data_IF_864162094987
#
_entry.id   IF_864162094987
#
_cell.length_a   1.000
_cell.length_b   1.000
_cell.length_c   1.000
_cell.angle_alpha   90.00
_cell.angle_beta   90.00
_cell.angle_gamma   90.00
#
_symmetry.space_group_name_H-M   'P 1'
#
loop_
_entity.id
_entity.type
_entity.pdbx_description
1 polymer ?
#
# COMPACT_ATOMS: atom_id res chain seq x y z
N UNK A 1 -7.83 24.47 -43.03
CA UNK A 1 -7.93 24.84 -41.61
C UNK A 1 -7.94 23.66 -41.06
N UNK A 2 -6.86 22.90 -40.66
CA UNK A 2 -6.67 21.60 -39.69
C UNK A 2 -7.43 22.04 -38.52
N UNK A 3 -8.46 20.99 -38.18
CA UNK A 3 -8.74 20.48 -36.62
C UNK A 3 -7.66 19.47 -35.88
N UNK A 4 -7.18 20.01 -35.09
CA UNK A 4 -6.11 19.13 -34.18
C UNK A 4 -6.89 18.41 -33.44
N UNK A 5 -6.50 16.97 -33.30
CA UNK A 5 -7.15 15.84 -32.86
C UNK A 5 -7.07 15.70 -31.06
N UNK A 6 -7.74 14.84 -30.28
CA UNK A 6 -7.87 15.58 -28.86
C UNK A 6 -7.14 15.11 -28.44
N UNK A 7 -6.04 15.70 -27.06
CA UNK A 7 -4.78 15.39 -26.12
C UNK A 7 -5.07 14.13 -25.59
N UNK A 8 -4.44 12.79 -25.23
CA UNK A 8 -4.63 11.77 -24.82
C UNK A 8 -4.41 11.96 -22.88
N UNK A 9 -3.56 13.25 -22.61
CA UNK A 9 -3.48 13.77 -21.45
C UNK A 9 -4.78 13.33 -20.07
N UNK A 10 -5.88 14.12 -21.02
CA UNK A 10 -6.67 14.66 -20.16
C UNK A 10 -7.58 13.33 -19.52
N UNK A 11 -7.54 12.39 -20.64
CA UNK A 11 -8.87 11.07 -20.06
C UNK A 11 -7.82 9.92 -19.50
N UNK A 12 -6.80 10.22 -18.87
CA UNK A 12 -5.41 9.24 -18.04
C UNK A 12 -6.19 10.20 -16.57
N UNK A 13 -6.34 11.40 -16.56
CA UNK A 13 -6.52 12.00 -15.52
C UNK A 13 -7.63 11.74 -15.02
N UNK A 14 -8.54 11.55 -15.97
CA UNK A 14 -10.07 11.48 -15.31
C UNK A 14 -10.19 9.76 -15.00
N UNK A 15 -9.77 9.12 -14.99
CA UNK A 15 -9.69 7.74 -14.77
C UNK A 15 -9.24 7.12 -13.23
N UNK A 16 -7.78 7.67 -13.20
CA UNK A 16 -7.39 8.28 -12.31
C UNK A 16 -8.30 8.31 -11.21
N UNK A 17 -8.73 9.18 -11.23
CA UNK A 17 -9.78 10.26 -10.30
C UNK A 17 -10.55 9.65 -9.76
N UNK A 18 -11.42 8.67 -10.81
CA UNK A 18 -12.62 8.12 -10.65
C UNK A 18 -12.30 6.51 -10.55
N UNK A 19 -10.93 6.13 -10.16
CA UNK A 19 -10.76 4.71 -9.27
C UNK A 19 -10.46 5.42 -8.03
N UNK A 20 -9.79 6.25 -7.43
CA UNK A 20 -9.47 6.60 -6.36
C UNK A 20 -11.02 7.07 -5.41
N UNK A 21 -12.06 7.60 -6.28
CA UNK A 21 -13.15 7.60 -5.74
C UNK A 21 -13.90 6.30 -5.16
N UNK A 22 -13.82 5.64 -5.96
CA UNK A 22 -14.49 4.06 -6.20
C UNK A 22 -13.82 3.25 -4.89
N UNK A 23 -12.45 3.50 -4.82
CA UNK A 23 -11.80 2.64 -4.01
C UNK A 23 -12.24 3.28 -1.98
N UNK A 24 -12.18 4.35 -2.28
CA UNK A 24 -12.83 5.13 -0.91
C UNK A 24 -14.51 4.44 -0.83
N UNK A 25 -15.00 4.41 -1.22
CA UNK A 25 -16.36 4.53 -1.12
C UNK A 25 -16.69 3.00 -0.83
N UNK A 26 -15.86 2.04 -1.44
CA UNK A 26 -16.09 0.68 -0.83
C UNK A 26 -15.70 0.46 0.39
N UNK A 27 -14.89 1.08 0.68
CA UNK A 27 -14.25 0.94 1.86
C UNK A 27 -14.85 1.53 3.45
N UNK A 28 -15.86 2.58 3.15
CA UNK A 28 -16.81 3.07 3.56
C UNK A 28 -17.75 2.43 3.78
N UNK A 29 -18.55 1.67 2.86
CA UNK A 29 -20.00 0.59 2.56
C UNK A 29 -19.34 -0.75 3.48
N UNK A 30 -18.28 -1.17 3.49
CA UNK A 30 -17.91 -2.38 4.12
C UNK A 30 -17.07 -2.59 5.51
N UNK A 31 -17.35 -1.29 5.85
CA UNK A 31 -16.80 -1.42 7.33
C UNK A 31 -17.43 -0.80 8.52
N UNK A 32 -18.87 -0.18 8.15
CA UNK A 32 -19.98 0.79 8.94
C UNK A 32 -21.37 -0.33 8.61
N UNK A 33 -22.27 -0.87 9.70
CA UNK A 33 -23.07 -0.93 9.08
C UNK A 33 -23.91 -0.20 9.46
N UNK A 34 -24.23 1.26 8.52
CA UNK A 34 -25.42 2.32 8.47
C UNK A 34 -26.59 1.78 8.48
N UNK A 35 -27.73 1.70 9.79
CA UNK A 35 -29.14 1.86 9.37
C UNK A 35 -30.07 2.13 8.08
N UNK A 36 -30.47 1.35 7.24
CA UNK A 36 -31.06 2.15 5.77
C UNK A 36 -32.46 2.57 6.40
N UNK A 37 -32.43 3.05 7.89
CA UNK A 37 -34.10 3.52 8.10
C UNK A 37 -33.54 5.78 7.76
N UNK A 38 -32.29 5.71 8.04
CA UNK A 38 -32.46 7.23 8.25
C UNK A 38 -32.07 8.30 7.12
N UNK A 39 -31.89 7.09 5.62
CA UNK A 39 -31.77 8.31 4.27
C UNK A 39 -32.96 8.34 3.74
N UNK A 40 -34.13 7.70 3.88
CA UNK A 40 -35.29 7.22 3.10
C UNK A 40 -36.15 8.57 3.61
N UNK A 41 -35.99 9.17 4.58
CA UNK A 41 -36.89 10.46 4.77
C UNK A 41 -36.25 11.91 4.98
N UNK A 42 -34.63 11.80 4.20
CA UNK A 42 -34.37 13.34 3.45
C UNK A 42 -34.04 13.42 1.84
N UNK A 43 -34.15 12.21 1.04
CA UNK A 43 -34.18 12.06 0.23
C UNK A 43 -35.82 13.23 -0.66
N UNK A 44 -37.10 12.45 0.13
CA UNK A 44 -38.04 12.98 0.38
C UNK A 44 -38.42 14.40 0.36
N UNK A 45 -37.34 14.93 1.42
CA UNK A 45 -37.79 16.15 1.33
C UNK A 45 -37.00 17.51 0.71
N UNK A 46 -36.31 17.12 0.14
CA UNK A 46 -35.59 17.80 -1.60
C UNK A 46 -35.50 17.38 -2.93
N UNK A 47 -36.84 16.74 -3.57
CA UNK A 47 -36.79 16.68 -4.59
C UNK A 47 -38.55 16.36 -5.21
N UNK A 48 -38.70 17.81 -6.07
CA UNK A 48 -39.71 18.26 -6.30
C UNK A 48 -40.28 16.96 -7.72
N UNK A 49 -41.72 16.53 -7.76
CA UNK A 49 -42.10 15.57 -7.83
C UNK A 49 -43.07 15.82 -9.53
N UNK A 50 -41.73 15.79 -10.87
CA UNK A 50 -42.36 15.91 -12.16
C UNK A 50 -41.31 15.99 -13.12
N UNK A 51 -40.58 14.14 -12.93
CA UNK A 51 -40.45 13.52 -14.11
C UNK A 51 -40.11 11.80 -14.10
N UNK A 52 -41.42 11.61 -13.95
CA UNK A 52 -41.61 10.59 -14.21
C UNK A 52 -42.91 10.19 -15.16
N UNK A 53 -41.98 10.34 -16.31
CA UNK A 53 -42.63 10.08 -17.60
C UNK A 53 -41.91 9.92 -18.86
N UNK A 54 -41.44 9.07 -19.35
CA UNK A 54 -41.19 9.00 -20.86
C UNK A 54 -39.96 8.13 -21.28
N UNK A 55 -40.07 6.87 -21.64
CA UNK A 55 -39.07 6.38 -23.25
C UNK A 55 -37.27 6.03 -22.52
N UNK A 56 -37.28 4.29 -22.18
CA UNK A 56 -37.02 3.80 -22.24
C UNK A 56 -36.62 3.92 -23.49
N UNK A 57 -35.70 4.14 -24.60
CA UNK A 57 -35.16 4.00 -26.11
C UNK A 57 -33.46 3.94 -26.05
N UNK A 58 -32.68 2.61 -26.21
CA UNK A 58 -31.74 2.66 -27.19
C UNK A 58 -30.73 3.65 -27.20
N UNK A 59 -29.66 3.33 -25.62
CA UNK A 59 -28.65 3.94 -25.70
C UNK A 59 -27.21 2.39 -25.69
N UNK A 60 -27.23 2.29 -26.96
CA UNK A 60 -25.77 1.40 -27.13
C UNK A 60 -24.93 2.15 -27.01
N UNK A 61 -23.90 2.28 -25.96
CA UNK A 61 -23.15 3.10 -26.13
C UNK A 61 -22.12 3.03 -24.46
N UNK A 62 -20.48 3.19 -24.18
CA UNK A 62 -19.70 3.07 -23.67
C UNK A 62 -20.28 2.24 -22.07
N UNK A 63 -21.22 2.62 -22.08
CA UNK A 63 -21.45 1.83 -20.45
C UNK A 63 -21.66 0.61 -20.40
N UNK A 64 -21.69 0.17 -22.07
CA UNK A 64 -21.53 -1.41 -21.55
C UNK A 64 -20.20 -2.22 -21.69
N UNK A 65 -18.96 -1.46 -21.97
CA UNK A 65 -17.55 -1.71 -21.93
C UNK A 65 -16.86 -1.21 -20.51
N UNK A 66 -17.86 -0.54 -19.90
CA UNK A 66 -17.50 0.18 -18.77
C UNK A 66 -17.72 -0.87 -17.71
N UNK A 67 -19.15 -1.69 -17.67
CA UNK A 67 -19.50 -2.61 -17.14
C UNK A 67 -19.20 -3.96 -17.04
N UNK A 68 -18.71 -4.51 -18.23
CA UNK A 68 -18.25 -5.66 -18.44
C UNK A 68 -16.07 -5.06 -18.07
N UNK A 69 -15.99 -4.12 -18.21
CA UNK A 69 -14.46 -4.13 -17.58
C UNK A 69 -14.58 -3.78 -16.01
N UNK A 70 -15.79 -3.43 -15.53
CA UNK A 70 -16.29 -3.54 -13.91
C UNK A 70 -16.66 -5.04 -13.76
N UNK A 71 -17.09 -5.90 -14.42
CA UNK A 71 -17.17 -7.31 -14.57
C UNK A 71 -16.21 -7.98 -14.66
N UNK A 72 -15.18 -7.53 -15.16
CA UNK A 72 -13.41 -8.18 -15.09
C UNK A 72 -12.78 -8.04 -13.99
N UNK A 73 -13.21 -6.26 -13.61
CA UNK A 73 -12.35 -5.94 -11.74
C UNK A 73 -13.36 -7.37 -10.75
N UNK A 74 -13.96 -7.90 -10.72
CA UNK A 74 -14.68 -8.07 -9.99
C UNK A 74 -14.89 -9.98 -9.82
N UNK A 75 -14.95 -10.63 -11.37
CA UNK A 75 -14.73 -11.86 -11.47
C UNK A 75 -13.44 -12.45 -11.42
N UNK A 76 -13.37 -12.81 -9.83
CA UNK A 76 -11.91 -13.60 -9.41
C UNK A 76 -11.81 -14.69 -10.20
N UNK A 77 -11.84 -15.27 -10.90
CA UNK A 77 -11.42 -15.63 -12.08
C UNK A 77 -11.06 -15.55 -13.09
N UNK A 78 -9.09 -15.25 -12.67
CA UNK A 78 -7.72 -15.63 -13.62
C UNK A 78 -6.48 -14.90 -12.74
N UNK A 79 -6.67 -14.56 -11.43
CA UNK A 79 -4.87 -14.22 -11.12
C UNK A 79 -4.87 -15.59 -10.52
N UNK A 80 -4.49 -16.42 -10.30
CA UNK A 80 -4.02 -18.25 -10.07
C UNK A 80 -2.36 -17.89 -9.67
N UNK A 81 -1.99 -17.04 -9.84
CA UNK A 81 -0.27 -16.60 -9.70
C UNK A 81 -0.13 -15.22 -9.10
N UNK A 82 1.25 -15.23 -8.54
CA UNK A 82 2.07 -13.92 -8.05
C UNK A 82 2.37 -13.52 -9.69
N UNK A 83 2.96 -13.87 -10.37
CA UNK A 83 2.95 -13.25 -11.80
C UNK A 83 1.86 -12.22 -12.53
N UNK A 84 0.71 -13.05 -12.12
CA UNK A 84 -0.69 -12.67 -12.76
C UNK A 84 -1.14 -11.24 -11.84
N UNK A 85 -0.39 -11.47 -10.93
CA UNK A 85 -1.17 -9.90 -10.19
C UNK A 85 -0.08 -8.61 -10.19
N UNK A 86 1.25 -9.45 -10.27
CA UNK A 86 2.20 -8.44 -10.78
C UNK A 86 2.37 -7.64 -12.18
N UNK A 87 1.59 -8.54 -13.02
CA UNK A 87 1.11 -7.88 -14.83
C UNK A 87 0.12 -7.65 -14.96
N UNK A 88 -0.53 -7.79 -14.23
CA UNK A 88 -1.98 -7.00 -13.69
C UNK A 88 -1.55 -5.43 -13.14
N UNK A 89 -0.79 -5.29 -12.06
CA UNK A 89 -0.76 -3.99 -11.45
C UNK A 89 0.47 -3.00 -12.67
N UNK A 90 1.08 -3.97 -13.55
CA UNK A 90 1.77 -2.94 -14.37
C UNK A 90 0.80 -2.96 -15.94
N UNK A 91 -0.71 -3.41 -15.77
CA UNK A 91 -1.33 -3.02 -16.86
C UNK A 91 -2.59 -1.86 -16.49
N UNK A 92 -2.34 -1.34 -15.34
CA UNK A 92 -3.31 -0.91 -14.58
C UNK A 92 -2.42 0.37 -14.34
N UNK A 93 -1.16 0.52 -14.80
CA UNK A 93 0.18 1.75 -14.80
C UNK A 93 0.72 1.80 -13.43
N UNK A 94 -0.30 0.96 -12.63
CA UNK A 94 0.59 1.14 -11.09
C UNK A 94 1.99 0.90 -10.72
N UNK A 95 2.59 -0.59 -11.20
CA UNK A 95 4.17 -0.54 -11.69
C UNK A 95 4.08 -0.21 -12.68
N UNK A 96 5.54 0.44 -12.91
CA UNK A 96 6.24 1.23 -14.26
C UNK A 96 7.84 1.04 -14.24
N UNK A 97 8.23 0.38 -13.10
CA UNK A 97 9.49 0.28 -12.78
C UNK A 97 9.59 -1.23 -12.88
N UNK A 98 10.55 -1.65 -14.05
CA UNK A 98 11.07 -3.15 -14.46
C UNK A 98 11.55 -3.83 -13.01
N UNK A 99 12.12 -3.38 -12.07
CA UNK A 99 12.70 -3.98 -11.05
C UNK A 99 12.15 -3.80 -9.90
N UNK A 100 11.25 -2.61 -9.64
CA UNK A 100 9.91 -3.06 -8.70
C UNK A 100 9.08 -4.62 -9.04
N UNK A 101 8.80 -4.47 -10.32
CA UNK A 101 7.93 -5.54 -10.89
C UNK A 101 8.92 -7.06 -10.89
N UNK A 102 10.09 -6.69 -11.31
CA UNK A 102 11.28 -8.10 -10.99
C UNK A 102 11.26 -8.67 -9.48
N UNK A 103 11.07 -8.08 -8.53
CA UNK A 103 11.45 -7.97 -6.93
C UNK A 103 10.11 -8.59 -6.54
N UNK A 104 8.75 -7.89 -6.69
CA UNK A 104 7.43 -8.19 -6.68
C UNK A 104 7.05 -9.52 -7.29
N UNK A 105 7.46 -9.97 -8.15
CA UNK A 105 7.76 -11.53 -8.64
C UNK A 105 8.19 -12.57 -8.05
N UNK A 106 9.29 -12.12 -7.67
CA UNK A 106 10.30 -12.95 -7.10
C UNK A 106 9.50 -13.39 -5.36
N UNK A 107 9.26 -12.53 -5.07
CA UNK A 107 8.40 -12.41 -3.57
C UNK A 107 7.20 -13.27 -3.47
N UNK A 108 7.04 -14.29 -3.90
CA UNK A 108 5.14 -14.60 -3.86
C UNK A 108 4.70 -14.46 -2.76
N UNK A 109 3.58 -13.31 -2.58
CA UNK A 109 3.03 -13.14 -1.74
C UNK A 109 1.83 -14.19 -0.96
N UNK A 110 1.71 -15.52 -1.49
CA UNK A 110 0.98 -16.52 -1.42
C UNK A 110 2.32 -16.92 0.23
N UNK A 111 3.14 -16.59 -0.03
CA UNK A 111 3.75 -16.75 1.68
C UNK A 111 3.61 -16.19 2.79
N UNK A 112 2.76 -15.30 2.21
CA UNK A 112 2.67 -14.15 3.51
C UNK A 112 1.70 -13.59 3.71
N UNK A 113 0.41 -14.44 3.18
CA UNK A 113 -0.97 -14.07 3.62
C UNK A 113 -1.57 -15.42 4.46
N UNK A 114 -2.57 -15.31 5.44
CA UNK A 114 -2.75 -16.57 5.70
C UNK A 114 -3.64 -17.64 4.80
N UNK A 115 -3.53 -18.70 5.24
CA UNK A 115 -4.16 -19.75 4.66
C UNK A 115 -5.39 -19.99 4.26
N UNK A 116 -6.02 -20.31 3.06
CA UNK A 116 -7.38 -20.23 2.45
C UNK A 116 -7.92 -18.81 2.14
N UNK A 117 -6.69 -18.12 2.29
CA UNK A 117 -7.41 -16.51 1.89
C UNK A 117 -6.86 -16.58 0.52
N UNK A 118 -7.10 -16.08 -0.62
CA UNK A 118 -6.25 -15.83 -1.96
C UNK A 118 -6.00 -14.77 -1.45
N UNK A 119 -4.20 -14.83 -2.46
CA UNK A 119 -3.38 -14.11 -1.84
C UNK A 119 -2.77 -12.99 -2.86
N UNK A 120 -3.63 -13.07 -4.06
CA UNK A 120 -3.05 -12.35 -5.08
C UNK A 120 -4.64 -11.65 -5.85
N UNK A 121 -5.33 -11.16 -5.07
CA UNK A 121 -6.17 -10.45 -4.90
C UNK A 121 -6.23 -8.60 -4.26
N UNK A 122 -6.06 -7.78 -5.75
CA UNK A 122 -5.42 -6.30 -4.59
C UNK A 122 -5.83 -5.83 -3.37
N UNK A 123 -6.39 -6.49 -2.52
CA UNK A 123 -6.81 -5.97 -1.47
C UNK A 123 -6.15 -5.88 -0.02
N UNK A 124 -6.05 -5.48 0.67
CA UNK A 124 -5.59 -5.74 2.40
C UNK A 124 -6.49 -7.11 2.83
N UNK A 125 -5.64 -7.68 3.32
CA UNK A 125 -5.92 -9.31 4.00
C UNK A 125 -5.64 -8.60 5.55
N UNK A 126 -6.53 -9.55 6.58
CA UNK A 126 -6.16 -9.62 7.58
C UNK A 126 -5.13 -10.93 8.36
N UNK A 127 -4.19 -10.55 9.15
CA UNK A 127 -3.15 -11.10 9.50
C UNK A 127 -3.49 -11.71 11.43
N UNK A 128 -4.39 -11.32 11.96
CA UNK A 128 -4.38 -11.36 13.14
C UNK A 128 -4.24 -9.94 13.92
N UNK A 129 -4.09 -10.24 15.31
CA UNK A 129 -3.39 -9.06 16.32
C UNK A 129 -4.00 -7.56 15.71
N UNK A 130 -5.25 -7.58 14.99
CA UNK A 130 -5.87 -5.91 14.76
C UNK A 130 -4.82 -5.31 13.59
N UNK A 131 -3.99 -6.66 12.62
CA UNK A 131 -3.10 -6.00 11.63
C UNK A 131 -3.94 -6.38 10.28
N UNK A 132 -3.21 -5.78 9.19
CA UNK A 132 -3.53 -6.18 7.39
C UNK A 132 -2.29 -6.63 6.78
N UNK A 133 -2.08 -7.49 5.77
CA UNK A 133 -1.11 -7.45 5.44
C UNK A 133 -1.63 -6.19 3.50
N UNK A 134 -1.03 -5.30 3.52
CA UNK A 134 -1.38 -3.75 2.54
C UNK A 134 -2.01 -4.44 1.06
N UNK A 135 -2.73 -4.09 0.32
CA UNK A 135 -2.95 -4.26 -0.78
C UNK A 135 -1.53 -4.11 -1.96
N UNK A 136 -1.34 -5.42 -2.53
CA UNK A 136 -0.12 -5.25 -3.67
C UNK A 136 0.06 -3.92 -4.42
N UNK A 137 -1.11 -3.38 -4.76
CA UNK A 137 -0.68 -1.75 -5.47
C UNK A 137 -0.54 -0.76 -4.32
N UNK A 138 -0.35 -1.23 -3.24
CA UNK A 138 0.07 0.09 -1.96
C UNK A 138 1.75 -0.48 -1.77
N UNK A 139 1.96 -1.68 -1.72
CA UNK A 139 3.08 -2.18 -1.79
C UNK A 139 3.95 -1.80 -2.91
N UNK A 140 3.29 -2.11 -4.15
CA UNK A 140 4.00 -1.58 -5.51
C UNK A 140 4.62 -0.29 -5.45
N UNK A 141 4.15 0.92 -4.78
CA UNK A 141 3.76 2.50 -4.75
C UNK A 141 4.63 2.55 -3.99
N UNK A 142 5.14 2.53 -2.60
CA UNK A 142 5.93 2.53 -1.65
C UNK A 142 7.24 2.03 -2.40
N UNK A 143 7.28 0.84 -3.29
CA UNK A 143 8.66 0.46 -3.38
C UNK A 143 9.10 1.13 -4.58
N UNK A 144 8.44 1.59 -5.18
CA UNK A 144 8.47 3.01 -6.55
C UNK A 144 8.89 3.86 -5.98
N UNK A 145 8.32 4.68 -5.04
CA UNK A 145 8.55 5.96 -4.08
C UNK A 145 10.73 5.83 -3.35
N UNK A 146 10.27 4.30 -2.86
CA UNK A 146 11.92 4.61 -2.51
C UNK A 146 12.49 3.62 -3.49
N UNK A 147 12.45 3.48 -4.53
CA UNK A 147 13.36 2.53 -5.89
C UNK A 147 14.74 3.43 -5.71
N UNK A 148 14.83 4.36 -5.41
CA UNK A 148 16.50 5.06 -5.93
C UNK A 148 17.11 4.53 -4.81
N UNK A 149 16.46 4.55 -3.70
CA UNK A 149 17.24 4.45 -2.50
C UNK A 149 16.84 3.03 -1.74
N UNK A 150 16.31 2.13 -2.60
CA UNK A 150 16.69 1.15 -2.79
C UNK A 150 17.59 0.22 -3.54
N UNK A 151 19.13 0.70 -3.60
CA UNK A 151 20.38 0.01 -4.61
C UNK A 151 21.00 -1.34 -3.72
N UNK A 152 21.75 -1.30 -4.55
CA UNK A 152 22.48 -2.07 -3.50
C UNK A 152 23.66 -2.05 -2.68
N UNK A 153 23.41 -2.22 -1.74
CA UNK A 153 24.52 -1.41 -0.03
C UNK A 153 23.84 -0.87 0.29
N UNK A 154 22.83 -0.25 -0.39
CA UNK A 154 21.82 0.49 1.06
C UNK A 154 21.64 0.22 2.27
N UNK A 155 20.94 0.69 2.98
CA UNK A 155 20.28 0.45 4.06
C UNK A 155 18.75 0.79 3.92
N UNK A 156 18.20 0.23 4.30
CA UNK A 156 16.43 0.29 4.70
C UNK A 156 16.05 0.14 6.06
N UNK A 157 14.70 0.65 6.31
CA UNK A 157 14.39 0.15 7.45
C UNK A 157 12.90 0.29 7.12
N UNK A 158 11.77 -0.98 7.54
CA UNK A 158 10.89 -1.02 7.39
C UNK A 158 9.89 -1.21 8.81
N UNK A 159 8.92 0.27 9.09
CA UNK A 159 8.07 0.17 10.84
C UNK A 159 7.48 -0.72 10.40
N UNK A 160 6.40 -1.28 11.28
CA UNK A 160 5.33 -2.28 11.19
C UNK A 160 5.47 -3.08 10.22
N UNK A 161 6.73 -3.88 10.25
CA UNK A 161 6.80 -4.67 8.85
C UNK A 161 5.86 -5.89 8.83
N UNK A 162 5.06 -6.08 9.83
CA UNK A 162 3.88 -6.99 9.87
C UNK A 162 4.45 -8.07 9.29
N UNK A 163 3.99 -8.97 8.51
CA UNK A 163 4.00 -10.05 7.55
C UNK A 163 5.56 -10.23 6.92
N UNK A 164 6.05 -9.33 6.66
CA UNK A 164 7.71 -9.23 6.27
C UNK A 164 7.81 -8.96 4.96
N UNK A 165 6.61 -9.03 4.03
CA UNK A 165 6.63 -9.08 2.72
C UNK A 165 7.18 -7.76 2.03
N UNK A 166 7.08 -6.35 2.42
CA UNK A 166 7.85 -5.58 1.68
C UNK A 166 9.25 -5.49 2.24
N UNK A 167 10.00 -5.59 3.87
CA UNK A 167 10.95 -6.30 4.19
C UNK A 167 11.65 -7.15 3.17
N UNK A 168 11.47 -8.03 3.04
CA UNK A 168 12.05 -8.88 1.93
C UNK A 168 11.54 -8.42 0.30
N UNK A 169 10.99 -7.67 0.12
CA UNK A 169 11.27 -6.80 -0.97
C UNK A 169 12.41 -5.93 -1.02
N UNK A 170 12.92 -5.33 0.21
CA UNK A 170 13.64 -4.56 0.31
C UNK A 170 15.16 -4.86 0.63
N UNK A 171 14.96 -5.96 1.13
CA UNK A 171 16.70 -7.09 0.79
C UNK A 171 16.68 -7.05 -0.53
N UNK A 172 15.66 -7.90 -1.24
CA UNK A 172 16.10 -8.09 -2.69
C UNK A 172 16.61 -6.81 -3.68
N UNK A 173 15.94 -5.58 -3.21
CA UNK A 173 16.40 -4.45 -3.86
C UNK A 173 17.57 -3.96 -3.45
N UNK A 174 18.63 -3.93 -2.07
CA UNK A 174 19.42 -3.41 -1.54
C UNK A 174 20.34 -4.49 -2.16
N UNK A 175 20.57 -6.28 -1.86
CA UNK A 175 20.97 -7.29 -2.48
C UNK A 175 21.64 -7.30 -0.78
N UNK A 176 23.08 -8.27 -1.33
CA UNK A 176 23.59 -9.21 0.11
C UNK A 176 24.72 -8.00 0.64
N UNK A 177 25.10 -6.79 0.13
CA UNK A 177 26.09 -6.29 0.47
C UNK A 177 24.87 -4.84 1.24
N UNK A 178 23.92 -4.46 1.17
CA UNK A 178 23.04 -3.99 1.91
C UNK A 178 22.68 -4.49 3.09
N UNK A 179 21.30 -4.15 3.69
CA UNK A 179 20.86 -3.63 5.27
C UNK A 179 19.71 -3.77 4.55
N UNK A 180 18.14 -4.54 4.98
CA UNK A 180 16.86 -4.04 5.30
C UNK A 180 16.60 -4.64 6.81
N UNK A 181 16.10 -3.55 7.37
CA UNK A 181 15.60 -4.03 8.60
C UNK A 181 14.08 -3.82 8.75
N UNK A 182 13.59 -5.39 9.28
CA UNK A 182 11.57 -4.85 9.85
C UNK A 182 11.80 -4.42 11.11
N UNK A 183 10.85 -3.52 11.49
CA UNK A 183 10.71 -3.79 13.09
C UNK A 183 8.98 -3.64 13.25
N UNK A 184 8.40 -4.69 14.38
CA UNK A 184 7.33 -4.86 14.57
C UNK A 184 6.83 -4.96 16.40
N UNK A 185 5.99 -4.57 16.17
CA UNK A 185 5.70 -4.49 18.02
C UNK A 185 5.33 -5.60 18.67
N UNK A 186 4.65 -6.21 18.00
CA UNK A 186 3.76 -7.74 18.19
C UNK A 186 4.51 -8.73 17.89
N UNK A 187 5.08 -9.71 18.87
CA UNK A 187 6.25 -10.38 18.88
C UNK A 187 5.99 -12.20 17.84
N UNK A 188 4.32 -12.30 17.88
CA UNK A 188 4.17 -13.08 17.10
C UNK A 188 3.86 -13.11 15.45
N UNK A 189 3.78 -11.39 15.68
CA UNK A 189 3.79 -11.31 14.00
C UNK A 189 5.31 -11.36 13.19
N UNK A 190 6.35 -10.79 14.25
CA UNK A 190 7.91 -11.04 14.22
C UNK A 190 7.93 -12.52 13.22
N UNK A 191 7.54 -13.51 14.85
CA UNK A 191 7.62 -15.21 14.59
C UNK A 191 6.79 -15.67 12.99
N UNK A 192 5.85 -14.69 13.00
CA UNK A 192 5.32 -15.19 12.06
C UNK A 192 6.54 -15.08 10.63
N UNK A 193 6.58 -13.88 10.58
CA UNK A 193 7.57 -12.79 9.37
C UNK A 193 8.36 -13.78 9.07
N UNK A 194 9.26 -14.14 10.04
CA UNK A 194 10.53 -14.96 9.69
C UNK A 194 10.13 -15.81 9.15
N UNK A 195 9.09 -16.96 9.10
CA UNK A 195 8.34 -18.13 8.37
C UNK A 195 8.23 -17.90 7.49
N UNK A 196 7.70 -16.98 7.05
CA UNK A 196 7.04 -16.41 5.74
C UNK A 196 8.47 -15.98 4.76
N UNK A 197 9.68 -15.47 5.24
CA UNK A 197 10.47 -14.93 4.76
C UNK A 197 11.55 -16.39 4.40
N UNK A 198 11.64 -17.46 5.31
CA UNK A 198 12.34 -18.03 5.07
C UNK A 198 11.83 -19.15 3.55
N UNK A 199 10.63 -19.13 3.79
CA UNK A 199 9.88 -19.80 2.61
C UNK A 199 10.49 -18.90 0.97
N UNK A 200 10.65 -17.49 1.05
CA UNK A 200 10.51 -16.73 0.33
C UNK A 200 12.12 -17.02 -0.68
N UNK A 201 11.93 -15.70 -2.01
CA UNK A 201 13.07 -15.70 -2.29
C UNK A 201 14.53 -14.92 -1.67
N UNK A 202 14.03 -14.35 -0.67
CA UNK A 202 14.75 -13.79 0.42
C UNK A 202 15.56 -14.56 1.70
N UNK A 203 14.79 -15.48 1.96
CA UNK A 203 15.48 -16.45 2.35
C UNK A 203 17.29 -17.03 3.11
N UNK A 204 18.02 -16.58 1.77
CA UNK A 204 19.71 -16.41 1.60
C UNK A 204 20.22 -15.09 2.27
N UNK A 205 19.10 -14.16 2.28
CA UNK A 205 19.40 -12.80 2.96
C UNK A 205 18.96 -12.14 4.45
N UNK A 206 18.33 -13.52 4.68
CA UNK A 206 18.22 -13.36 6.38
C UNK A 206 19.25 -14.77 6.64
N UNK A 207 19.28 -15.63 6.37
CA UNK A 207 20.60 -16.05 6.56
C UNK A 207 21.73 -15.44 6.68
N UNK A 208 22.14 -14.88 6.01
CA UNK A 208 23.46 -14.12 5.43
C UNK A 208 23.69 -13.22 6.42
N UNK A 209 22.39 -12.40 6.58
CA UNK A 209 22.03 -10.81 7.83
C UNK A 209 21.93 -9.71 7.27
N UNK A 210 21.17 -10.13 5.98
CA UNK A 210 21.35 -9.05 4.81
C UNK A 210 19.98 -8.31 5.23
N UNK A 211 19.29 -9.01 5.49
CA UNK A 211 17.91 -9.03 6.30
C UNK A 211 17.89 -9.40 7.83
N UNK A 212 17.18 -8.89 8.47
CA UNK A 212 16.47 -9.04 10.01
C UNK A 212 15.10 -8.41 10.31
N UNK A 213 14.56 -9.05 11.21
CA UNK A 213 13.39 -8.16 11.65
C UNK A 213 13.20 -8.58 13.30
N UNK A 214 12.99 -7.63 13.82
CA UNK A 214 12.99 -7.54 15.32
C UNK A 214 11.55 -6.40 15.84
N UNK A 215 11.65 -7.23 17.40
CA UNK A 215 10.52 -6.90 18.09
C UNK A 215 10.95 -5.38 18.36
N UNK A 216 10.41 -4.89 18.62
CA UNK A 216 10.48 -3.08 18.95
C UNK A 216 9.37 -2.31 18.88
N UNK A 217 9.31 -1.42 19.67
CA UNK A 217 8.38 0.05 18.95
C UNK A 217 8.96 0.68 17.73
N UNK A 218 8.48 0.90 16.70
CA UNK A 218 8.71 0.91 15.32
C UNK A 218 9.08 2.76 15.22
N UNK A 219 8.06 3.13 16.61
CA UNK A 219 7.88 4.82 16.75
C UNK A 219 9.67 5.48 16.84
N UNK A 220 10.13 4.38 17.36
CA UNK A 220 11.98 4.81 18.03
C UNK A 220 12.75 4.21 16.70
N UNK A 221 12.23 3.73 15.86
CA UNK A 221 13.04 3.41 14.58
C UNK A 221 14.04 2.19 14.86
N UNK A 222 14.78 2.06 14.80
CA UNK A 222 16.30 0.82 15.06
C UNK A 222 17.58 1.80 14.98
N UNK A 223 18.13 2.00 15.90
CA UNK A 223 19.26 2.89 16.11
C UNK A 223 20.48 2.16 15.78
N UNK A 224 20.52 0.41 16.19
CA UNK A 224 21.76 -0.44 16.01
C UNK A 224 22.00 -0.39 14.36
N UNK A 225 20.95 -0.40 13.07
CA UNK A 225 21.45 -0.25 11.91
C UNK A 225 21.40 1.28 11.64
N UNK A 226 21.21 1.98 11.91
CA UNK A 226 20.66 3.59 11.66
C UNK A 226 22.25 4.24 11.03
N UNK A 227 22.71 5.10 10.26
CA UNK A 227 21.54 5.81 9.41
C UNK A 227 20.97 4.91 8.11
N UNK A 228 20.07 5.23 7.77
CA UNK A 228 18.99 4.51 6.45
C UNK A 228 19.12 5.14 5.49
N UNK A 229 18.70 4.82 4.55
CA UNK A 229 18.84 5.28 2.90
C UNK A 229 17.44 5.72 2.59
N UNK A 230 16.80 4.40 3.39
CA UNK A 230 15.23 4.82 2.88
C UNK A 230 14.45 4.21 4.31
N UNK A 231 13.52 4.56 4.54
CA UNK A 231 12.30 4.52 5.43
C UNK A 231 11.34 4.31 4.75
N UNK A 232 10.09 3.19 5.57
CA UNK A 232 8.92 2.83 5.05
C UNK A 232 8.62 2.60 6.73
N UNK A 233 6.89 3.79 6.49
CA UNK A 233 6.36 3.30 7.94
C UNK A 233 4.67 2.75 7.32
N UNK A 234 4.53 1.31 7.79
CA UNK A 234 3.31 0.38 7.18
C UNK A 234 1.97 0.71 8.11
N UNK A 235 2.31 1.96 8.62
CA UNK A 235 1.17 2.51 9.47
C UNK A 235 1.07 3.38 10.06
N UNK A 236 -0.23 4.17 10.03
CA UNK A 236 -0.10 5.37 9.92
C UNK A 236 0.18 6.18 11.41
N UNK A 237 0.72 7.13 11.36
CA UNK A 237 0.95 8.00 12.65
C UNK A 237 0.32 9.24 12.32
N UNK A 238 -0.04 9.35 13.69
CA UNK A 238 -1.06 11.23 14.43
C UNK A 238 0.23 12.09 13.32
N UNK A 239 1.86 11.79 13.85
CA UNK A 239 2.69 13.20 13.56
C UNK A 239 3.71 12.44 12.93
N UNK A 240 4.75 12.91 12.08
CA UNK A 240 5.80 11.72 11.73
C UNK A 240 6.86 11.80 12.82
N UNK A 241 7.19 10.61 13.30
CA UNK A 241 7.90 10.73 14.44
C UNK A 241 9.46 11.16 13.87
N UNK A 242 9.88 11.73 15.25
CA UNK A 242 11.58 12.67 14.98
C UNK A 242 12.81 11.81 14.62
N UNK A 243 12.56 10.82 15.64
CA UNK A 243 13.36 9.36 15.68
C UNK A 243 13.86 8.60 14.07
N UNK A 244 12.78 8.74 13.97
CA UNK A 244 13.07 8.74 12.07
C UNK A 244 13.38 9.57 11.27
N UNK A 245 13.11 10.56 10.93
CA UNK A 245 13.83 11.46 11.09
C UNK A 245 15.24 11.98 10.84
N UNK A 246 15.59 11.61 12.66
CA UNK A 246 16.99 11.13 12.92
C UNK A 246 18.09 10.38 12.49
N UNK A 247 17.27 9.24 12.34
CA UNK A 247 18.07 8.14 11.86
C UNK A 247 17.47 8.03 10.06
N UNK A 248 17.16 8.74 9.21
CA UNK A 248 17.40 9.16 7.92
C UNK A 248 18.67 9.89 7.40
N UNK A 249 19.36 9.32 6.63
CA UNK A 249 20.59 9.87 5.95
C UNK A 249 20.21 11.59 5.67
N UNK A 250 21.21 11.73 5.64
CA UNK A 250 21.23 12.94 4.40
C UNK A 250 21.42 12.44 2.61
N UNK A 251 20.35 12.77 2.25
CA UNK A 251 20.05 13.10 0.77
C UNK A 251 18.89 11.27 0.78
N UNK A 252 18.47 10.68 2.25
CA UNK A 252 17.48 9.75 2.76
C UNK A 252 16.33 9.66 2.60
N UNK A 253 15.24 9.39 1.91
CA UNK A 253 14.03 8.89 2.08
C UNK A 253 13.40 8.08 2.85
N UNK A 254 11.53 8.78 3.36
CA UNK A 254 11.07 8.25 3.64
C UNK A 254 9.36 8.16 3.42
N UNK A 255 8.61 7.45 3.17
CA UNK A 255 7.32 7.06 2.85
C UNK A 255 6.53 6.62 4.09
N UNK A 256 5.76 7.95 4.36
CA UNK A 256 5.07 7.64 5.99
C UNK A 256 3.68 8.01 5.36
N UNK A 257 2.37 7.02 6.21
CA UNK A 257 1.10 7.39 6.14
C UNK A 257 1.11 8.34 7.63
N UNK A 258 0.32 9.65 7.54
CA UNK A 258 0.44 10.46 8.41
C UNK A 258 -1.21 11.16 8.58
N UNK A 259 -1.57 11.02 9.50
CA UNK A 259 -3.12 11.68 10.11
C UNK A 259 -3.90 10.75 10.38
N UNK A 260 -4.98 10.94 11.40
CA UNK A 260 -5.81 10.56 12.30
C UNK A 260 -7.35 9.39 11.41
N UNK A 261 -7.74 10.50 11.44
CA UNK A 261 -9.27 10.26 10.19
C UNK A 261 -8.98 10.28 8.90
N UNK A 262 -8.79 11.47 8.50
CA UNK A 262 -7.93 11.66 7.55
C UNK A 262 -6.22 10.98 6.76
N UNK A 263 -6.10 10.70 6.37
CA UNK A 263 -5.03 10.14 5.86
C UNK A 263 -3.79 10.32 4.53
N UNK A 264 -2.95 10.94 4.78
CA UNK A 264 -2.10 10.91 3.28
C UNK A 264 -0.59 10.53 3.38
N UNK A 265 -0.19 9.32 2.01
CA UNK A 265 0.64 9.10 2.44
C UNK A 265 1.71 10.14 2.06
N UNK A 266 2.65 10.62 2.70
CA UNK A 266 3.57 11.27 2.43
C UNK A 266 4.78 11.14 2.41
N UNK A 267 5.81 11.64 1.41
CA UNK A 267 6.97 11.26 1.05
C UNK A 267 7.69 12.31 1.54
N UNK A 268 9.16 12.17 2.46
CA UNK A 268 10.27 13.00 3.24
C UNK A 268 11.09 12.83 3.22
N UNK A 269 11.62 14.03 1.95
CA UNK A 269 13.16 13.55 1.64
C UNK A 269 14.11 14.59 2.95
N UNK A 270 14.97 13.74 3.23
CA UNK A 270 16.31 14.55 3.78
C UNK A 270 17.32 14.79 2.74
N UNK A 271 17.36 16.66 2.40
CA UNK A 271 18.80 17.33 1.77
C UNK A 271 19.92 16.66 2.27
N UNK A 272 21.20 16.85 1.19
CA UNK A 272 22.50 17.14 2.09
C UNK A 272 23.05 18.04 3.31
N UNK A 273 22.17 18.93 3.08
CA UNK A 273 22.41 19.99 4.64
C UNK A 273 21.34 19.43 5.69
N UNK A 274 20.45 18.89 5.64
CA UNK A 274 19.66 18.35 6.61
C UNK A 274 18.60 18.75 6.63
N UNK A 275 18.57 19.51 5.62
CA UNK A 275 16.83 20.13 5.87
C UNK A 275 15.70 19.38 5.22
N UNK A 276 14.25 19.26 5.88
CA UNK A 276 13.49 18.36 5.97
C UNK A 276 12.25 19.28 4.50
N UNK A 277 12.40 18.40 3.55
CA UNK A 277 11.70 18.48 2.47
C UNK A 277 9.96 16.95 2.52
N UNK A 278 8.59 18.11 2.41
CA UNK A 278 7.57 17.21 3.03
C UNK A 278 6.41 17.03 1.67
N UNK A 279 6.56 16.55 0.91
CA UNK A 279 5.21 15.85 0.09
C UNK A 279 4.21 15.13 0.06
N UNK A 280 2.49 15.49 -0.14
CA UNK A 280 1.69 14.55 -0.46
C UNK A 280 1.99 14.02 -1.38
N UNK A 281 1.63 12.38 -1.47
CA UNK A 281 1.48 12.28 -2.43
C UNK A 281 0.10 11.25 -3.06
N UNK A 282 -0.76 10.71 -2.61
CA UNK A 282 -1.71 10.11 -2.31
C UNK A 282 -2.85 9.74 -0.87
N UNK A 283 -4.15 10.60 -0.66
CA UNK A 283 -5.10 9.84 0.36
C UNK A 283 -4.96 8.42 0.54
N UNK A 284 -4.81 7.98 1.74
CA UNK A 284 -4.19 6.34 1.96
C UNK A 284 -5.53 6.20 2.91
N UNK A 285 -5.35 4.63 3.67
CA UNK A 285 -5.74 4.06 4.87
C UNK A 285 -5.26 2.54 5.37
N UNK A 286 -4.49 3.01 6.56
CA UNK A 286 -3.33 2.64 7.17
C UNK A 286 -4.18 2.12 8.38
N UNK A 287 -3.78 1.07 9.13
CA UNK A 287 -3.68 0.62 10.74
C UNK A 287 -2.96 1.63 11.44
N UNK A 288 -3.29 2.27 12.41
CA UNK A 288 -2.44 3.17 12.95
C UNK A 288 -1.13 2.67 13.50
N UNK A 289 -0.31 3.68 13.59
CA UNK A 289 0.92 3.22 14.35
C UNK A 289 0.92 3.66 15.74
N UNK A 290 0.62 2.50 16.51
CA UNK A 290 0.38 3.04 17.90
C UNK A 290 0.79 2.11 18.87
N UNK A 291 0.72 2.43 20.15
CA UNK A 291 1.10 1.22 21.47
C UNK A 291 0.62 -0.26 21.29
N UNK A 292 1.43 -1.07 21.53
CA UNK A 292 0.74 -2.61 21.58
C UNK A 292 -0.57 -2.91 22.14
N UNK A 293 -0.63 -2.02 23.38
CA UNK A 293 -1.89 -2.01 24.31
C UNK A 293 -3.09 -1.81 23.52
N UNK A 294 -2.45 -0.36 22.69
CA UNK A 294 -3.80 0.31 22.12
C UNK A 294 -4.52 -0.50 20.52
N UNK A 295 -3.27 -1.23 19.95
CA UNK A 295 -3.85 -1.75 19.26
C UNK A 295 -4.30 -3.71 19.27
N UNK A 296 -3.77 -4.11 20.32
CA UNK A 296 -4.35 -5.46 21.07
C UNK A 296 -5.95 -5.54 21.67
N UNK A 297 -6.21 -4.29 22.30
CA UNK A 297 -7.63 -3.98 23.28
C UNK A 297 -6.60 -3.83 24.74
N UNK A 298 -7.38 -3.77 25.81
CA UNK A 298 -7.77 -3.53 27.13
C UNK A 298 -8.50 -5.77 26.70
N UNK A 299 -7.70 -6.47 27.11
CA UNK A 299 -8.04 -8.01 26.85
C UNK A 299 -8.71 -8.00 28.41
#
# INVERSE_FOLDING_TARGET
>A
MDELPPHPFLTLKFQGILFRVVCIVYSILVYFPWDVQSFDNDIRRHTCPSVLDGQVSSLNGPASEAVEIDKRFWSGSGIGTNKEMVENLQNYGVVRSKKVSEVMESVDRAFFVPDGVPPYVDTPVPIGYNATISAPHMHATCLQLLEKHLQPGMRALDVGSGTGYLTACFALMVGPKGRAVGVEHIPELVASSIKNIEKSAAAPLLKEGSLSVHVGDGRQGWAECAPYDAIHVGAAAAEIPPALIDQLKPGGRMVIPVGNIFQDLKVVDKDTDGSINIRDETSVRYVPLTSREAQLGDN
#
